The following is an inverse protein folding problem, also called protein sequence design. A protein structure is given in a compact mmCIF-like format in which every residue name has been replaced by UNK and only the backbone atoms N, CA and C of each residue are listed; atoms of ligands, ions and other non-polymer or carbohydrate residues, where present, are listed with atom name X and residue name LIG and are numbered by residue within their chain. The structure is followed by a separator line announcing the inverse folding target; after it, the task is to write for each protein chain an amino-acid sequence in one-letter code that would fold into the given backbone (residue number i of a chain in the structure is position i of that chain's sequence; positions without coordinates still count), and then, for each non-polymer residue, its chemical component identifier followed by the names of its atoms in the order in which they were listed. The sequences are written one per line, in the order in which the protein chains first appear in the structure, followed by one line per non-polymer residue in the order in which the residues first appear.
data_IF_486110807980
#
_entry.id   IF_486110807980
#
_cell.length_a   1.000
_cell.length_b   1.000
_cell.length_c   1.000
_cell.angle_alpha   90.00
_cell.angle_beta   90.00
_cell.angle_gamma   90.00
#
_symmetry.space_group_name_H-M   'P 1'
#
loop_
_entity.id
_entity.type
_entity.pdbx_description
1 polymer ?
#
# COMPACT_ATOMS: atom_id res chain seq x y z
N UNK A 1 -13.64 -2.66 15.07
CA UNK A 1 -13.93 -4.29 14.77
C UNK A 1 -13.04 -5.01 14.47
N UNK A 2 -11.72 -4.77 14.91
CA UNK A 2 -10.37 -5.80 14.78
C UNK A 2 -10.11 -6.57 15.62
N UNK A 3 -10.95 -7.61 16.42
CA UNK A 3 -10.65 -8.26 17.59
C UNK A 3 -10.85 -9.84 17.08
N UNK A 4 -11.50 -10.25 16.31
CA UNK A 4 -11.77 -11.71 16.25
C UNK A 4 -11.54 -12.65 14.91
N UNK A 5 -10.41 -12.37 14.26
CA UNK A 5 -9.65 -12.95 13.52
C UNK A 5 -8.42 -14.36 13.94
N UNK A 6 -8.12 -13.97 15.08
CA UNK A 6 -6.99 -14.80 15.62
C UNK A 6 -7.41 -15.86 16.81
N UNK A 7 -8.65 -16.24 17.62
CA UNK A 7 -8.86 -17.00 18.21
C UNK A 7 -8.71 -18.35 17.65
N UNK A 8 -9.84 -18.39 16.65
CA UNK A 8 -10.23 -20.17 16.22
C UNK A 8 -9.10 -20.83 15.51
N UNK A 9 -7.83 -20.31 14.98
CA UNK A 9 -6.52 -20.65 14.43
C UNK A 9 -6.04 -21.53 15.20
N UNK A 10 -5.57 -20.65 16.93
CA UNK A 10 -4.79 -21.43 17.55
C UNK A 10 -5.02 -22.95 18.21
N UNK A 11 -6.26 -23.72 17.59
CA UNK A 11 -6.75 -24.76 17.94
C UNK A 11 -6.59 -25.90 16.68
N UNK A 12 -6.57 -25.40 15.88
CA UNK A 12 -6.15 -26.33 14.47
C UNK A 12 -4.69 -26.21 14.07
N UNK A 13 -3.76 -25.78 14.81
CA UNK A 13 -2.34 -25.25 14.50
C UNK A 13 -1.94 -26.73 15.50
N UNK A 14 -1.99 -27.34 16.41
CA UNK A 14 -2.00 -28.50 17.14
C UNK A 14 -2.02 -29.79 16.65
N UNK A 15 -2.76 -30.25 15.92
CA UNK A 15 -3.18 -31.49 15.15
C UNK A 15 -3.13 -31.45 13.71
N UNK A 16 -1.82 -31.79 12.79
CA UNK A 16 -2.66 -32.51 11.73
C UNK A 16 -2.08 -31.72 10.43
N UNK A 17 -1.08 -31.70 9.41
CA UNK A 17 -0.78 -31.65 8.35
C UNK A 17 -1.06 -30.08 7.52
N UNK A 18 0.47 -29.90 7.16
CA UNK A 18 0.82 -28.07 6.98
C UNK A 18 0.68 -27.97 5.81
N UNK A 19 -0.89 -27.03 6.00
CA UNK A 19 -1.54 -26.26 4.96
C UNK A 19 -0.40 -24.96 5.21
N UNK A 20 0.62 -24.83 4.02
CA UNK A 20 1.32 -23.37 3.99
C UNK A 20 0.53 -22.49 3.34
N UNK A 21 -0.52 -21.63 4.33
CA UNK A 21 -1.24 -20.64 4.04
C UNK A 21 -0.57 -19.25 3.80
N UNK A 22 0.51 -19.00 4.66
CA UNK A 22 0.89 -17.73 4.32
C UNK A 22 2.93 -17.54 4.76
N UNK A 23 3.71 -16.38 4.51
CA UNK A 23 4.46 -16.11 4.34
C UNK A 23 5.31 -16.45 6.35
N UNK A 24 4.52 -16.12 7.16
CA UNK A 24 4.62 -16.44 8.53
C UNK A 24 4.97 -18.15 8.50
N UNK A 25 4.11 -19.05 8.03
CA UNK A 25 4.04 -20.53 8.48
C UNK A 25 5.48 -20.70 7.30
N UNK A 26 6.00 -20.62 6.41
CA UNK A 26 7.31 -20.35 5.81
C UNK A 26 8.45 -19.76 6.77
N UNK A 27 8.23 -18.43 6.75
CA UNK A 27 9.15 -18.49 8.23
C UNK A 27 9.71 -19.36 9.21
N UNK A 28 8.33 -20.12 9.95
CA UNK A 28 8.44 -21.20 11.04
C UNK A 28 8.93 -22.55 10.75
N UNK A 29 8.79 -22.68 9.53
CA UNK A 29 9.64 -23.61 9.02
C UNK A 29 10.89 -23.75 8.60
N UNK A 30 11.53 -22.92 8.60
CA UNK A 30 13.08 -22.60 8.44
C UNK A 30 14.07 -22.15 10.04
N UNK A 31 12.90 -21.52 10.92
CA UNK A 31 13.06 -21.51 12.48
C UNK A 31 13.66 -22.95 13.23
N UNK A 32 13.38 -23.64 12.45
CA UNK A 32 12.75 -24.92 13.20
C UNK A 32 15.33 -25.99 13.75
N UNK A 33 15.21 -25.75 15.20
CA UNK A 33 16.80 -26.12 15.37
C UNK A 33 17.00 -26.94 14.79
N UNK A 34 16.63 -28.41 14.10
CA UNK A 34 16.72 -29.39 13.50
C UNK A 34 17.60 -29.25 11.92
N UNK A 35 18.59 -28.76 11.84
CA UNK A 35 19.34 -28.88 10.86
C UNK A 35 19.02 -29.97 9.40
N UNK A 36 18.78 -31.17 9.84
CA UNK A 36 18.38 -32.25 8.64
C UNK A 36 17.00 -31.66 8.42
N UNK A 37 16.11 -32.07 9.24
CA UNK A 37 14.62 -30.90 8.98
C UNK A 37 14.65 -29.74 7.85
N UNK A 38 15.75 -28.60 8.35
CA UNK A 38 15.94 -27.46 7.68
C UNK A 38 16.03 -27.74 6.36
N UNK A 39 17.12 -29.21 5.68
CA UNK A 39 17.70 -29.36 4.64
C UNK A 39 16.62 -29.97 3.86
N UNK A 40 15.55 -30.56 4.48
CA UNK A 40 14.78 -31.71 4.10
C UNK A 40 13.61 -31.12 3.39
N UNK A 41 13.38 -29.79 4.09
CA UNK A 41 12.09 -28.92 3.79
C UNK A 41 12.98 -27.61 2.76
N UNK A 42 14.05 -27.49 2.55
CA UNK A 42 14.74 -26.88 1.48
C UNK A 42 14.87 -27.57 0.20
N UNK A 43 14.82 -29.28 0.12
CA UNK A 43 14.97 -29.24 -0.81
C UNK A 43 13.39 -29.77 -1.52
N UNK A 44 12.73 -29.98 -0.72
CA UNK A 44 10.86 -30.06 -1.35
C UNK A 44 11.02 -28.74 -1.79
N UNK A 45 11.26 -27.61 -1.56
CA UNK A 45 10.80 -26.19 -1.52
C UNK A 45 11.65 -26.10 -2.86
N UNK A 46 12.68 -26.29 -3.14
CA UNK A 46 13.92 -26.44 -4.37
C UNK A 46 13.35 -26.92 -5.55
N UNK A 47 12.45 -28.03 -5.37
CA UNK A 47 12.03 -28.99 -6.35
C UNK A 47 10.60 -28.37 -6.83
N UNK A 48 9.62 -27.92 -5.53
CA UNK A 48 8.07 -26.72 -6.12
C UNK A 48 8.96 -25.99 -6.86
N UNK A 49 10.08 -25.17 -5.85
CA UNK A 49 9.85 -23.77 -7.23
C UNK A 49 10.50 -24.02 -8.43
N UNK A 50 11.42 -25.33 -8.75
CA UNK A 50 12.47 -25.59 -9.60
C UNK A 50 13.68 -24.36 -10.01
N UNK A 51 13.65 -24.34 -8.14
CA UNK A 51 15.55 -23.63 -8.45
C UNK A 51 16.24 -24.54 -7.34
N UNK A 52 17.87 -24.08 -7.31
CA UNK A 52 18.56 -25.01 -6.91
C UNK A 52 18.47 -24.69 -5.25
N UNK A 53 18.78 -25.87 -3.99
CA UNK A 53 18.59 -25.53 -2.99
C UNK A 53 19.45 -24.40 -1.98
N UNK A 54 20.58 -23.82 -3.07
CA UNK A 54 21.35 -22.97 -2.61
C UNK A 54 20.37 -21.85 -2.98
N UNK A 55 19.52 -21.37 -3.73
CA UNK A 55 19.27 -20.53 -4.14
C UNK A 55 17.51 -20.22 -2.96
N UNK A 56 17.04 -21.31 -2.29
CA UNK A 56 16.25 -20.80 -1.43
C UNK A 56 16.37 -20.40 -0.38
N UNK A 57 17.62 -19.75 0.02
CA UNK A 57 17.41 -18.52 0.85
C UNK A 57 17.58 -17.05 0.45
N UNK A 58 18.04 -17.14 -0.56
CA UNK A 58 17.85 -15.80 -1.08
C UNK A 58 16.52 -15.82 -2.39
N UNK A 59 16.06 -16.49 -1.99
CA UNK A 59 14.36 -16.34 -2.58
C UNK A 59 13.82 -15.88 -1.87
N UNK A 60 13.80 -16.45 -0.55
CA UNK A 60 12.70 -15.90 0.35
C UNK A 60 13.21 -14.81 1.30
N UNK A 61 14.74 -14.41 1.08
CA UNK A 61 15.02 -13.16 1.31
C UNK A 61 14.27 -12.11 0.65
N UNK A 62 14.43 -12.03 -0.73
CA UNK A 62 13.72 -11.18 -1.83
C UNK A 62 12.84 -11.15 -1.72
N UNK A 63 11.74 -12.34 -1.12
CA UNK A 63 10.41 -12.51 -0.79
C UNK A 63 10.14 -11.74 0.46
N UNK A 64 10.85 -11.96 1.56
CA UNK A 64 10.57 -11.11 3.23
C UNK A 64 10.53 -9.52 2.57
N UNK A 65 11.54 -9.16 1.63
CA UNK A 65 11.37 -7.79 1.24
C UNK A 65 10.48 -7.14 1.21
N UNK A 66 9.93 -7.36 -0.24
CA UNK A 66 8.91 -7.64 -0.77
C UNK A 66 7.61 -7.04 0.30
N UNK A 67 7.33 -8.33 1.08
CA UNK A 67 6.21 -7.98 1.86
C UNK A 67 6.15 -7.10 3.14
N UNK A 68 7.66 -7.33 3.25
CA UNK A 68 7.64 -5.86 4.59
C UNK A 68 7.31 -4.38 3.50
N UNK A 69 8.49 -4.38 2.31
CA UNK A 69 8.14 -2.93 1.59
C UNK A 69 6.52 -2.90 1.42
N UNK A 70 5.41 -3.87 1.16
CA UNK A 70 3.89 -3.36 1.14
C UNK A 70 3.55 -3.45 2.45
N UNK A 71 3.68 -3.69 3.59
CA UNK A 71 3.32 -3.56 5.04
C UNK A 71 3.71 -1.82 5.25
N UNK A 72 4.63 -1.55 4.89
CA UNK A 72 5.29 -0.49 5.05
C UNK A 72 4.28 0.63 3.86
N UNK A 73 4.30 0.41 2.81
CA UNK A 73 3.33 1.68 2.10
C UNK A 73 1.55 1.32 2.45
N UNK A 74 1.18 0.26 3.57
CA UNK A 74 -0.26 0.26 3.58
C UNK A 74 -0.52 1.00 5.14
N UNK A 75 1.13 0.96 5.96
CA UNK A 75 1.02 1.57 6.90
C UNK A 75 1.06 2.93 6.65
N UNK A 76 1.66 3.48 5.41
CA UNK A 76 2.05 5.14 5.26
C UNK A 76 0.68 5.46 5.11
N UNK A 77 0.00 4.76 4.29
CA UNK A 77 -1.52 5.15 3.94
C UNK A 77 -2.93 5.02 5.19
N UNK A 78 -2.40 4.68 5.46
CA UNK A 78 -3.61 4.34 6.91
C UNK A 78 -3.11 5.53 7.96
N UNK A 79 -1.71 6.01 7.72
CA UNK A 79 -1.11 6.95 8.35
C UNK A 79 -1.86 8.38 8.07
N UNK A 80 -2.11 8.48 6.51
CA UNK A 80 -2.67 9.50 5.88
C UNK A 80 -3.97 9.65 5.62
N UNK A 81 -4.58 8.72 5.52
CA UNK A 81 -5.90 8.36 4.99
C UNK A 81 -6.75 9.66 6.08
N UNK A 82 -6.64 9.71 7.78
CA UNK A 82 -7.38 10.04 8.80
C UNK A 82 -7.71 11.90 7.78
N UNK A 83 -5.85 12.26 7.74
CA UNK A 83 -5.43 13.53 7.49
C UNK A 83 -6.38 14.31 5.74
N UNK A 84 -6.05 13.07 5.31
CA UNK A 84 -7.06 12.90 3.51
C UNK A 84 -8.61 13.03 3.70
N UNK A 85 -9.57 12.67 4.66
CA UNK A 85 -10.41 12.82 5.18
C UNK A 85 -10.57 14.45 5.98
N UNK A 86 -9.88 14.80 6.64
CA UNK A 86 -10.10 15.89 7.02
C UNK A 86 -10.10 17.09 6.08
N UNK A 87 -8.96 17.07 5.27
CA UNK A 87 -8.84 17.59 4.00
C UNK A 87 -9.90 17.99 3.11
N UNK A 88 -10.53 16.53 3.05
CA UNK A 88 -11.82 17.29 2.52
C UNK A 88 -13.12 17.61 2.73
N UNK A 89 -13.12 17.19 3.78
CA UNK A 89 -13.80 17.89 5.13
C UNK A 89 -13.84 19.55 4.82
N UNK A 90 -12.67 20.21 5.13
CA UNK A 90 -12.41 21.13 5.53
C UNK A 90 -12.83 21.87 3.73
N UNK A 91 -12.58 21.38 2.58
CA UNK A 91 -13.13 21.81 1.31
C UNK A 91 -14.08 21.56 1.03
N UNK A 92 -15.32 21.02 1.63
CA UNK A 92 -17.13 20.95 1.61
C UNK A 92 -17.40 22.04 2.35
N UNK A 93 -16.52 22.13 3.93
CA UNK A 93 -17.37 23.36 4.20
C UNK A 93 -16.88 24.57 4.17
N UNK A 94 -15.64 24.78 2.93
CA UNK A 94 -15.56 26.42 2.16
C UNK A 94 -16.14 26.38 1.07
N UNK A 95 -16.93 24.93 0.17
CA UNK A 95 -17.83 25.12 -1.16
C UNK A 95 -18.65 26.11 -0.78
N UNK A 96 -19.52 25.73 1.31
CA UNK A 96 -20.86 26.39 2.28
C UNK A 96 -20.54 27.49 2.30
N UNK A 97 -19.21 27.56 2.45
CA UNK A 97 -19.10 29.33 3.06
C UNK A 97 -19.09 30.28 2.33
N UNK A 98 -20.03 31.42 2.89
CA UNK A 98 -20.57 32.55 2.42
C UNK A 98 -19.93 33.63 1.74
N UNK A 99 -18.28 33.33 2.37
CA UNK A 99 -17.14 34.00 1.92
C UNK A 99 -16.47 33.35 0.17
N UNK A 100 -16.69 32.18 -0.13
CA UNK A 100 -15.90 31.68 -1.38
C UNK A 100 -16.66 30.90 -2.07
N UNK A 101 -18.32 30.69 -1.59
CA UNK A 101 -19.08 29.92 -2.15
C UNK A 101 -19.71 30.21 -3.23
N UNK A 102 -18.95 31.90 -4.07
CA UNK A 102 -18.87 32.42 -5.25
C UNK A 102 -17.48 32.65 -6.03
N UNK A 103 -16.23 31.91 -5.22
CA UNK A 103 -15.22 32.16 -6.30
C UNK A 103 -15.18 30.56 -6.96
N UNK A 104 -15.26 30.95 -8.03
CA UNK A 104 -15.05 29.61 -9.27
C UNK A 104 -13.24 29.36 -9.09
N UNK A 105 -12.46 30.27 -8.98
CA UNK A 105 -11.33 29.70 -9.17
C UNK A 105 -10.82 28.96 -8.15
N UNK A 106 -11.15 28.90 -6.93
CA UNK A 106 -10.86 28.02 -5.46
C UNK A 106 -11.92 26.94 -5.30
N UNK A 107 -12.99 26.92 -6.52
CA UNK A 107 -14.34 26.05 -6.70
C UNK A 107 -13.06 24.80 -7.39
N UNK A 108 -12.79 25.46 -8.51
CA UNK A 108 -11.69 24.48 -9.59
C UNK A 108 -11.13 24.00 -8.91
N UNK A 109 -10.38 24.88 -7.93
CA UNK A 109 -8.70 24.39 -7.61
C UNK A 109 -9.11 22.90 -6.23
N UNK A 110 -10.36 23.02 -5.85
CA UNK A 110 -11.12 22.16 -4.50
C UNK A 110 -11.25 20.86 -5.83
N UNK A 111 -12.23 21.30 -6.50
CA UNK A 111 -12.65 20.20 -7.39
C UNK A 111 -11.44 18.97 -7.88
N UNK A 112 -10.71 19.60 -8.61
CA UNK A 112 -9.39 19.39 -9.47
C UNK A 112 -8.52 18.58 -8.19
N UNK A 113 -8.62 19.02 -6.89
CA UNK A 113 -7.75 18.05 -5.45
C UNK A 113 -8.26 17.24 -5.46
N UNK A 114 -9.73 17.10 -5.04
CA UNK A 114 -10.31 16.16 -4.88
C UNK A 114 -10.30 15.04 -5.80
N UNK A 115 -10.95 15.45 -7.07
CA UNK A 115 -10.41 14.39 -7.90
C UNK A 115 -9.39 13.47 -7.99
N UNK A 116 -7.98 14.29 -7.83
CA UNK A 116 -6.96 13.50 -7.93
C UNK A 116 -6.25 13.07 -6.83
N UNK A 117 -7.05 13.33 -5.63
CA UNK A 117 -6.54 12.76 -4.52
C UNK A 117 -7.53 11.18 -4.34
N UNK A 118 -8.80 11.14 -4.46
CA UNK A 118 -10.25 10.12 -4.84
C UNK A 118 -9.24 9.43 -6.02
N UNK A 119 -8.44 9.68 -7.30
CA UNK A 119 -7.93 8.87 -7.86
C UNK A 119 -6.88 8.18 -7.45
N UNK A 120 -6.14 8.97 -6.91
CA UNK A 120 -4.52 8.44 -5.93
C UNK A 120 -5.06 7.38 -4.92
N UNK A 121 -6.21 7.65 -4.47
CA UNK A 121 -6.70 6.58 -2.86
C UNK A 121 -7.23 5.35 -3.99
N UNK A 122 -7.71 5.70 -4.92
CA UNK A 122 -8.68 4.36 -5.55
C UNK A 122 -7.97 3.66 -6.49
N UNK A 123 -6.31 4.07 -6.66
CA UNK A 123 -5.43 3.40 -7.63
C UNK A 123 -4.40 2.87 -6.75
N UNK A 124 -3.99 2.96 -5.83
CA UNK A 124 -3.54 2.52 -4.72
C UNK A 124 -4.02 1.58 -3.88
N UNK A 125 -5.53 1.55 -3.32
CA UNK A 125 -5.96 0.93 -2.92
C UNK A 125 -6.28 -0.53 -3.84
N UNK A 126 -6.64 -0.42 -5.06
CA UNK A 126 -7.19 -1.14 -6.25
C UNK A 126 -5.56 -2.03 -6.33
N UNK A 127 -4.34 -1.61 -6.28
CA UNK A 127 -2.89 -2.34 -6.19
C UNK A 127 -2.78 -2.76 -5.39
N UNK A 128 -3.09 -2.80 -3.71
CA UNK A 128 -2.72 -3.27 -2.70
C UNK A 128 -4.02 -4.62 -2.92
N UNK A 129 -5.15 -4.65 -3.39
CA UNK A 129 -6.22 -5.70 -2.93
C UNK A 129 -6.07 -6.71 -4.49
N UNK A 130 -5.56 -5.99 -5.63
CA UNK A 130 -4.82 -7.05 -6.43
C UNK A 130 -3.27 -7.83 -6.35
N UNK A 131 -2.41 -7.22 -5.14
CA UNK A 131 -1.62 -7.89 -4.77
C UNK A 131 -2.09 -8.82 -3.45
N UNK A 132 -3.18 -8.98 -2.96
CA UNK A 132 -3.84 -9.81 -1.70
C UNK A 132 -3.91 -10.98 -2.49
N UNK A 133 -4.87 -10.39 -3.91
CA UNK A 133 -5.20 -11.74 -4.60
C UNK A 133 -4.37 -12.50 -5.42
N UNK A 134 -3.14 -11.82 -6.29
CA UNK A 134 -2.43 -12.41 -6.68
C UNK A 134 -1.27 -13.57 -5.63
N UNK A 135 -1.41 -13.11 -4.23
CA UNK A 135 -0.35 -13.27 -3.20
C UNK A 135 -1.20 -14.56 -2.77
N UNK A 136 -2.39 -14.66 -2.60
CA UNK A 136 -2.89 -15.13 -2.55
C UNK A 136 -3.10 -16.57 -2.77
N UNK A 137 -3.52 -17.07 -3.93
CA UNK A 137 -3.57 -17.98 -4.32
C UNK A 137 -1.92 -19.12 -5.32
N UNK A 138 -0.97 -17.94 -4.74
CA UNK A 138 0.77 -17.34 -5.53
C UNK A 138 1.54 -18.96 -4.74
N UNK A 139 0.76 -19.61 -3.31
CA UNK A 139 1.41 -20.83 -2.62
C UNK A 139 0.47 -21.97 -3.08
N UNK A 140 -0.50 -21.89 -3.50
CA UNK A 140 -1.07 -23.31 -3.83
C UNK A 140 -0.01 -23.80 -5.40
N UNK A 141 0.27 -22.61 -6.09
CA UNK A 141 0.93 -23.54 -7.00
C UNK A 141 2.21 -22.47 -7.82
N UNK A 142 3.01 -22.19 -6.45
CA UNK A 142 4.16 -21.75 -6.44
C UNK A 142 5.47 -22.31 -7.02
N UNK A 143 5.73 -21.65 -8.36
CA UNK A 143 6.91 -21.70 -9.39
C UNK A 143 7.93 -20.06 -9.16
N UNK A 144 9.42 -20.34 -9.57
CA UNK A 144 10.04 -19.64 -10.01
C UNK A 144 9.52 -18.46 -10.75
N UNK A 145 8.91 -18.86 -12.00
CA UNK A 145 8.84 -18.08 -12.96
C UNK A 145 7.58 -16.83 -12.60
N UNK A 146 6.55 -17.61 -11.49
CA UNK A 146 5.29 -17.46 -10.83
C UNK A 146 6.19 -16.06 -9.84
N UNK A 147 7.11 -16.36 -9.44
CA UNK A 147 7.34 -15.55 -8.32
C UNK A 147 8.18 -14.52 -8.71
N UNK A 148 8.78 -14.46 -9.70
CA UNK A 148 9.42 -13.15 -10.81
C UNK A 148 8.59 -12.38 -11.26
N UNK A 149 7.31 -13.58 -11.82
CA UNK A 149 6.70 -12.01 -12.00
C UNK A 149 5.53 -11.01 -10.99
N UNK A 150 5.30 -11.86 -9.54
CA UNK A 150 5.43 -10.87 -8.50
C UNK A 150 6.15 -10.01 -8.33
N UNK A 151 7.86 -10.21 -8.06
CA UNK A 151 8.83 -9.65 -7.91
C UNK A 151 8.93 -8.36 -8.68
N UNK A 152 8.12 -8.63 -10.03
CA UNK A 152 8.60 -7.46 -10.79
C UNK A 152 7.12 -6.89 -11.00
N UNK A 153 6.52 -6.75 -10.53
CA UNK A 153 4.55 -5.73 -10.13
C UNK A 153 5.22 -5.53 -9.34
N UNK A 154 5.92 -5.92 -8.31
CA UNK A 154 6.09 -5.16 -6.89
C UNK A 154 7.41 -4.12 -7.13
N UNK A 155 8.52 -4.40 -7.84
CA UNK A 155 9.60 -3.74 -7.87
C UNK A 155 8.52 -2.57 -8.68
N UNK A 156 8.07 -2.58 -10.19
CA UNK A 156 7.09 -1.61 -10.56
C UNK A 156 6.42 -0.52 -9.40
N UNK A 157 5.95 -1.52 -8.08
CA UNK A 157 4.76 -0.82 -7.13
C UNK A 157 5.79 0.65 -6.30
N UNK A 158 7.02 -0.28 -5.94
CA UNK A 158 7.88 0.55 -5.16
C UNK A 158 7.88 1.80 -6.11
N UNK A 159 8.25 2.41 -6.72
CA UNK A 159 8.50 3.41 -7.47
C UNK A 159 7.11 4.30 -7.71
N UNK A 160 6.04 3.74 -8.08
CA UNK A 160 4.82 4.13 -8.20
C UNK A 160 4.28 4.57 -6.59
N UNK A 161 4.34 3.26 -6.15
CA UNK A 161 2.91 3.30 -4.49
C UNK A 161 3.63 4.49 -3.77
N UNK A 162 5.42 4.02 -3.70
CA UNK A 162 6.48 4.89 -2.88
C UNK A 162 6.25 6.58 -3.29
N UNK A 163 6.40 6.94 -4.76
CA UNK A 163 6.14 8.10 -5.36
C UNK A 163 5.22 8.81 -5.08
N UNK A 164 4.19 8.53 -4.80
CA UNK A 164 2.54 8.96 -4.99
C UNK A 164 2.33 8.70 -3.35
N UNK A 165 2.12 7.83 -2.53
CA UNK A 165 2.29 8.07 -1.53
C UNK A 165 3.27 9.17 -0.38
N UNK A 166 4.35 9.26 -0.72
CA UNK A 166 5.71 10.62 -0.38
C UNK A 166 4.65 11.55 -0.52
N UNK A 167 4.43 11.83 -2.08
CA UNK A 167 4.06 13.30 -2.31
C UNK A 167 3.06 13.55 -1.92
N UNK A 168 2.11 12.44 -1.35
CA UNK A 168 0.46 13.32 -0.43
C UNK A 168 1.10 13.06 0.53
N UNK A 169 1.55 12.21 1.02
CA UNK A 169 2.05 12.50 2.62
C UNK A 169 2.91 14.15 3.20
N UNK A 170 3.59 14.75 2.31
CA UNK A 170 4.30 15.55 2.25
C UNK A 170 3.05 17.05 2.19
N UNK A 171 2.26 16.83 1.57
CA UNK A 171 1.33 17.54 1.17
C UNK A 171 -0.16 17.82 2.56
N UNK A 172 -0.20 16.27 2.84
CA UNK A 172 -1.60 16.37 4.34
C UNK A 172 -0.25 16.56 5.41
N UNK A 173 0.72 16.04 5.69
CA UNK A 173 1.87 16.48 6.56
C UNK A 173 1.56 17.69 6.85
N UNK A 174 1.79 18.83 5.90
CA UNK A 174 1.86 20.49 5.45
C UNK A 174 0.55 20.94 6.00
N UNK A 175 -0.66 20.25 5.24
CA UNK A 175 -1.72 20.51 5.85
C UNK A 175 -2.34 20.65 7.28
N UNK A 176 -1.46 19.30 8.24
CA UNK A 176 -2.00 18.91 9.27
C UNK A 176 -0.91 19.39 10.48
N UNK A 177 0.09 20.22 9.91
CA UNK A 177 0.83 20.86 10.94
C UNK A 177 0.36 22.49 10.68
N UNK A 178 -0.30 22.85 9.72
CA UNK A 178 -1.15 24.38 9.84
C UNK A 178 -2.19 23.93 10.27
N UNK A 179 -2.51 23.09 10.04
CA UNK A 179 -4.30 23.01 10.87
C UNK A 179 -4.50 22.23 11.20
N UNK A 180 -4.02 21.89 12.76
CA UNK A 180 -3.82 20.67 13.94
C UNK A 180 -5.11 20.41 14.12
N UNK A 181 -6.37 21.54 14.03
CA UNK A 181 -7.70 20.87 14.48
C UNK A 181 -8.70 21.89 13.72
N UNK A 182 -9.50 21.51 13.65
CA UNK A 182 -10.84 22.52 12.73
C UNK A 182 -10.81 23.95 13.15
N UNK A 183 -10.93 24.41 14.09
CA UNK A 183 -10.57 25.17 14.93
C UNK A 183 -9.16 26.43 14.80
N UNK A 184 -7.92 25.98 13.69
CA UNK A 184 -7.04 26.59 13.88
C UNK A 184 -7.53 26.62 12.12
N UNK A 185 -6.83 27.87 12.00
CA UNK A 185 -6.56 28.97 10.43
C UNK A 185 -8.14 28.93 10.00
N UNK A 186 -8.51 29.89 9.98
CA UNK A 186 -9.60 30.36 9.23
C UNK A 186 -9.80 30.31 7.52
N UNK A 187 -11.27 30.30 6.90
CA UNK A 187 -11.77 29.78 5.87
C UNK A 187 -10.80 30.88 4.99
N UNK A 188 -10.02 31.68 5.05
CA UNK A 188 -9.32 32.76 4.03
C UNK A 188 -7.70 31.89 4.60
N UNK A 189 -7.57 31.72 5.69
CA UNK A 189 -6.01 30.98 5.59
C UNK A 189 -5.90 29.57 4.60
N UNK A 190 -6.99 29.00 5.12
CA UNK A 190 -7.26 27.60 4.15
C UNK A 190 -7.18 28.11 2.83
N UNK A 191 -8.27 28.52 2.48
CA UNK A 191 -8.24 29.38 1.09
C UNK A 191 -6.74 29.18 0.41
N UNK A 192 -6.52 30.11 1.12
CA UNK A 192 -4.60 30.78 0.99
C UNK A 192 -3.66 29.53 0.60
N UNK A 193 -3.83 28.58 1.26
CA UNK A 193 -2.94 27.48 1.70
C UNK A 193 -3.24 26.77 0.49
N UNK A 194 -4.25 26.16 0.27
CA UNK A 194 -5.06 25.21 -1.34
C UNK A 194 -4.62 26.14 -2.18
N UNK A 195 -4.77 27.06 -2.78
CA UNK A 195 -4.26 28.30 -3.80
C UNK A 195 -3.02 28.07 -4.14
N UNK A 196 -2.25 28.11 -2.84
CA UNK A 196 -0.34 28.37 -2.87
C UNK A 196 0.16 27.24 -3.05
N UNK A 197 0.46 26.24 -1.95
CA UNK A 197 0.48 25.16 -1.38
C UNK A 197 0.28 23.99 -2.21
N UNK A 198 -1.36 23.53 -1.65
CA UNK A 198 -1.84 22.32 -1.81
C UNK A 198 -2.07 22.02 -3.08
N UNK A 199 -2.30 22.95 -4.21
CA UNK A 199 -2.17 22.89 -5.89
C UNK A 199 -1.13 23.18 -6.32
N UNK A 200 0.25 23.33 -6.02
CA UNK A 200 1.43 23.45 -6.61
C UNK A 200 1.60 22.10 -6.40
N UNK A 201 2.05 21.18 -7.70
CA UNK A 201 2.75 19.50 -7.63
C UNK A 201 1.83 18.87 -8.04
N UNK A 202 0.49 18.92 -7.70
CA UNK A 202 -0.54 17.85 -8.05
C UNK A 202 -1.03 17.27 -9.50
N UNK A 203 -0.37 18.01 -10.10
CA UNK A 203 -0.21 17.40 -11.51
C UNK A 203 1.24 16.80 -11.89
N UNK A 204 2.22 16.73 -11.32
CA UNK A 204 3.25 15.98 -11.08
C UNK A 204 2.99 14.40 -10.54
N UNK A 205 2.05 14.45 -9.02
CA UNK A 205 1.47 13.13 -8.43
C UNK A 205 0.46 12.53 -9.49
N UNK A 206 -0.13 13.20 -10.55
CA UNK A 206 -1.12 12.61 -11.34
C UNK A 206 -0.08 11.71 -12.48
N UNK A 207 0.95 12.53 -13.02
CA UNK A 207 1.59 12.12 -13.84
C UNK A 207 2.72 10.86 -13.34
N UNK A 208 3.07 10.81 -11.79
CA UNK A 208 3.32 9.79 -11.68
C UNK A 208 2.73 8.24 -11.22
N UNK A 209 1.36 8.55 -11.11
CA UNK A 209 0.41 7.68 -10.98
C UNK A 209 0.03 7.66 -12.66
N UNK A 210 -0.31 7.98 -13.88
CA UNK A 210 -0.06 7.77 -14.80
C UNK A 210 1.24 7.14 -15.26
N UNK A 211 2.15 6.81 -15.33
CA UNK A 211 3.39 6.41 -15.29
C UNK A 211 3.42 4.45 -14.87
N UNK A 212 2.31 4.53 -13.94
CA UNK A 212 2.21 3.27 -13.29
C UNK A 212 2.08 2.03 -14.19
N UNK A 213 2.72 1.04 -14.11
CA UNK A 213 2.43 0.01 -14.90
C UNK A 213 1.15 -0.77 -15.00
N UNK A 214 0.42 -0.83 -16.01
CA UNK A 214 -1.19 -1.37 -15.88
C UNK A 214 -0.59 -2.82 -15.70
N UNK A 215 -1.57 -3.40 -14.36
CA UNK A 215 -1.44 -4.70 -14.49
C UNK A 215 -1.96 -5.59 -15.34
N UNK A 216 -3.00 -5.15 -16.56
CA UNK A 216 -3.43 -5.83 -17.41
C UNK A 216 -2.34 -6.45 -18.62
N UNK A 217 -1.45 -5.49 -18.39
CA UNK A 217 -0.81 -6.36 -19.36
C UNK A 217 0.14 -7.42 -18.93
N UNK A 218 -0.39 -7.73 -17.91
CA UNK A 218 0.40 -9.21 -17.29
C UNK A 218 -0.45 -10.57 -17.68
N UNK A 219 -1.10 -10.50 -18.17
CA UNK A 219 -2.09 -12.19 -18.84
C UNK A 219 -1.28 -12.11 -20.19
#
# INVERSE_FOLDING_TARGET
LHDRFHRPLIKEIYDGDVTVDSFEDVVKLFRDPDVKKALEKIRVMSAKLNIKPEEIPLFMEDYGDIFLSLSYFRKCLDSIEPIITEFLEAMDEMRDNYQFKTDQNLRQTMDMMESTINELMAAITGRFENFERGTKHMWDNISAERFRKVEQLIKGYHTTIGGVLCSLSVKMDAWANLFPTPSVGGPGKRAEFMMSEMRQGMDNIQKIEDSAPMLSALN
#
